data_IF_691591433650
#
_entry.id   IF_691591433650
#
_cell.length_a   1.000
_cell.length_b   1.000
_cell.length_c   1.000
_cell.angle_alpha   90.00
_cell.angle_beta   90.00
_cell.angle_gamma   90.00
#
_symmetry.space_group_name_H-M   'P 1'
#
loop_
_entity.id
_entity.type
_entity.pdbx_description
1 polymer ?
#
# COMPACT_ATOMS: atom_id res chain seq x y z
N UNK A 1 -1.79 18.65 2.18
CA UNK A 1 -1.69 17.36 2.52
C UNK A 1 -2.91 16.63 2.20
N UNK A 2 -2.86 15.71 1.72
CA UNK A 2 -4.21 14.35 1.39
C UNK A 2 -2.81 13.26 1.85
N UNK A 3 -3.49 12.32 2.46
CA UNK A 3 -2.94 10.76 3.15
C UNK A 3 -4.11 10.15 2.37
N UNK A 4 -3.75 9.44 1.15
CA UNK A 4 -4.42 8.06 0.42
C UNK A 4 -4.72 6.89 0.98
N UNK A 5 -5.44 6.63 1.61
CA UNK A 5 -5.55 5.13 3.26
C UNK A 5 -5.94 4.16 2.00
N UNK A 6 -5.65 2.72 2.79
CA UNK A 6 -6.24 1.39 1.95
C UNK A 6 -7.55 1.33 1.55
N UNK A 7 -8.60 2.24 2.04
CA UNK A 7 -9.46 2.70 1.45
C UNK A 7 -9.63 2.59 0.25
N UNK A 8 -8.97 3.59 -0.55
CA UNK A 8 -8.16 3.61 -1.65
C UNK A 8 -7.79 1.99 -2.32
N UNK A 9 -7.28 1.23 -2.12
CA UNK A 9 -7.10 -0.07 -2.91
C UNK A 9 -8.08 -0.81 -3.25
N UNK A 10 -9.14 -0.78 -1.48
CA UNK A 10 -10.63 -1.76 -2.00
C UNK A 10 -11.66 -0.80 -3.16
N UNK A 11 -11.17 0.85 -3.35
CA UNK A 11 -12.07 1.64 -4.23
C UNK A 11 -11.29 1.11 -5.73
N UNK A 12 -10.40 1.21 -5.96
CA UNK A 12 -9.45 0.80 -7.19
C UNK A 12 -9.84 -0.50 -7.84
N UNK A 13 -9.70 -1.62 -6.07
CA UNK A 13 -10.11 -2.79 -7.25
C UNK A 13 -11.75 -2.80 -7.60
N UNK A 14 -12.31 -2.67 -6.57
CA UNK A 14 -13.78 -2.53 -7.21
C UNK A 14 -14.06 -2.05 -8.22
N UNK A 15 -13.83 -0.83 -8.80
CA UNK A 15 -13.49 0.04 -10.23
C UNK A 15 -12.82 -1.44 -11.49
N UNK A 16 -11.83 -2.28 -10.65
CA UNK A 16 -10.89 -2.87 -12.12
C UNK A 16 -11.95 -4.68 -12.24
N UNK A 17 -12.71 -4.95 -11.01
CA UNK A 17 -13.66 -6.16 -10.91
C UNK A 17 -14.88 -5.33 -11.79
N UNK A 18 -15.29 -4.31 -12.05
CA UNK A 18 -16.67 -4.32 -12.43
C UNK A 18 -17.05 -5.15 -13.82
N UNK A 19 -18.29 -5.16 -14.08
CA UNK A 19 -18.26 -6.33 -15.07
C UNK A 19 -18.18 -5.24 -16.21
N UNK A 20 -17.58 -5.67 -17.49
CA UNK A 20 -17.46 -4.75 -18.60
C UNK A 20 -15.80 -3.89 -18.45
N UNK A 21 -15.58 -4.04 -17.50
CA UNK A 21 -13.82 -3.18 -17.91
C UNK A 21 -13.16 -3.91 -18.07
N UNK A 22 -12.07 -3.53 -18.57
CA UNK A 22 -10.43 -3.81 -19.06
C UNK A 22 -10.41 -5.34 -17.85
N UNK A 23 -10.37 -5.18 -16.77
CA UNK A 23 -9.79 -5.78 -15.82
C UNK A 23 -10.81 -7.23 -15.86
N UNK A 24 -11.58 -6.96 -15.51
CA UNK A 24 -12.95 -7.95 -15.34
C UNK A 24 -12.72 -9.01 -16.50
N UNK A 25 -12.65 -8.40 -17.68
CA UNK A 25 -11.95 -9.65 -18.83
C UNK A 25 -11.07 -9.98 -19.15
N UNK A 26 -9.92 -9.39 -18.38
CA UNK A 26 -8.38 -10.35 -18.20
C UNK A 26 -8.39 -11.28 -16.67
N UNK A 27 -9.14 -10.98 -15.52
CA UNK A 27 -9.25 -11.81 -14.74
C UNK A 27 -10.40 -13.26 -15.04
N UNK A 28 -11.36 -12.92 -15.92
CA UNK A 28 -12.21 -13.78 -16.16
C UNK A 28 -11.35 -14.75 -17.30
N UNK A 29 -10.99 -14.02 -18.05
CA UNK A 29 -9.75 -14.57 -19.40
C UNK A 29 -8.68 -15.94 -18.40
N UNK A 30 -8.37 -15.11 -17.41
CA UNK A 30 -7.16 -16.20 -16.33
C UNK A 30 -7.32 -17.36 -15.51
N UNK A 31 -8.59 -16.67 -15.00
CA UNK A 31 -9.42 -17.89 -14.37
C UNK A 31 -10.43 -18.62 -14.35
N UNK A 32 -10.87 -18.21 -15.37
CA UNK A 32 -12.26 -19.13 -16.08
C UNK A 32 -13.44 -18.62 -15.65
N UNK A 33 -15.04 -18.76 -16.19
CA UNK A 33 -16.22 -18.74 -15.92
C UNK A 33 -16.76 -19.12 -14.50
N UNK A 34 -16.34 -20.08 -14.00
CA UNK A 34 -16.39 -20.58 -12.64
C UNK A 34 -16.14 -19.62 -11.56
N UNK A 35 -15.24 -18.43 -11.67
CA UNK A 35 -15.78 -17.19 -10.75
C UNK A 35 -16.53 -16.36 -10.86
N UNK A 36 -17.42 -16.69 -11.60
CA UNK A 36 -18.36 -15.48 -12.04
C UNK A 36 -19.87 -16.01 -11.13
N UNK A 37 -20.30 -15.02 -10.80
CA UNK A 37 -21.77 -15.24 -10.29
C UNK A 37 -22.71 -14.99 -11.69
N UNK A 38 -24.12 -15.50 -11.10
CA UNK A 38 -25.17 -16.25 -12.15
C UNK A 38 -25.22 -14.31 -13.18
N UNK A 39 -25.53 -13.18 -12.08
CA UNK A 39 -25.08 -11.82 -12.73
C UNK A 39 -24.15 -11.40 -13.90
N UNK A 40 -22.98 -12.38 -13.49
CA UNK A 40 -22.22 -11.94 -14.02
C UNK A 40 -20.58 -11.26 -13.89
N UNK A 41 -21.27 -10.99 -12.54
CA UNK A 41 -19.74 -9.99 -11.64
C UNK A 41 -19.09 -11.24 -11.49
N UNK A 42 -18.27 -10.78 -10.51
CA UNK A 42 -16.94 -11.75 -10.25
C UNK A 42 -17.84 -11.81 -8.54
N UNK A 43 -17.49 -13.41 -8.37
CA UNK A 43 -17.25 -13.84 -7.50
C UNK A 43 -16.39 -13.64 -6.47
N UNK A 44 -15.93 -12.74 -5.44
CA UNK A 44 -14.95 -12.34 -4.63
C UNK A 44 -14.66 -13.21 -3.71
N UNK A 45 -15.41 -14.43 -3.36
CA UNK A 45 -15.29 -15.14 -2.29
C UNK A 45 -14.58 -16.35 -2.76
N UNK A 46 -14.90 -16.98 -4.41
CA UNK A 46 -14.41 -17.93 -4.44
C UNK A 46 -13.22 -17.62 -5.43
N UNK A 47 -13.33 -16.03 -5.81
CA UNK A 47 -11.64 -16.08 -6.30
C UNK A 47 -10.90 -16.00 -4.97
N UNK A 48 -11.11 -15.41 -4.05
CA UNK A 48 -10.13 -15.15 -2.70
C UNK A 48 -9.79 -16.46 -2.34
N UNK A 49 -10.52 -17.39 -2.46
CA UNK A 49 -10.34 -19.09 -2.42
C UNK A 49 -9.64 -19.33 -3.30
N UNK A 50 -9.85 -19.92 -4.40
CA UNK A 50 -8.28 -19.55 -5.37
C UNK A 50 -7.08 -19.47 -4.95
N UNK A 51 -6.93 -17.88 -5.04
CA UNK A 51 -5.97 -17.30 -4.20
C UNK A 51 -4.86 -17.12 -3.58
N UNK A 52 -6.17 -17.62 -2.69
CA UNK A 52 -5.56 -18.17 -0.89
C UNK A 52 -4.86 -19.49 -1.13
N UNK A 53 -5.58 -20.58 -1.99
CA UNK A 53 -5.32 -21.67 -2.21
C UNK A 53 -3.61 -22.19 -3.05
N UNK A 54 -3.55 -21.22 -4.11
CA UNK A 54 -2.73 -21.39 -5.16
C UNK A 54 -1.72 -19.98 -5.15
N UNK A 55 -0.41 -19.85 -4.98
CA UNK A 55 0.86 -18.92 -4.51
C UNK A 55 0.59 -18.14 -6.03
N UNK A 56 1.09 -19.38 -7.04
CA UNK A 56 0.85 -18.86 -8.35
C UNK A 56 -0.37 -17.95 -9.02
N UNK A 57 -1.39 -18.66 -8.61
CA UNK A 57 -2.79 -17.57 -9.15
C UNK A 57 -2.48 -16.59 -8.38
N UNK A 58 -2.39 -16.27 -6.82
CA UNK A 58 -2.20 -15.12 -6.46
C UNK A 58 -1.54 -14.11 -7.00
N UNK A 59 -0.57 -14.22 -6.99
CA UNK A 59 0.72 -13.76 -8.03
C UNK A 59 0.14 -13.38 -9.26
N UNK A 60 -0.44 -14.24 -9.94
CA UNK A 60 -1.43 -14.04 -11.53
C UNK A 60 -2.25 -12.65 -11.42
N UNK A 61 -3.04 -12.87 -10.39
CA UNK A 61 -4.45 -11.75 -9.93
C UNK A 61 -3.79 -10.42 -9.42
N UNK A 62 -2.34 -10.43 -9.03
CA UNK A 62 -1.40 -9.02 -8.50
C UNK A 62 -1.22 -8.69 -9.53
N UNK A 63 -0.52 -9.42 -10.74
CA UNK A 63 -0.28 -8.68 -12.23
C UNK A 63 -1.16 -8.24 -13.13
N UNK A 64 -2.44 -9.04 -13.00
CA UNK A 64 -3.49 -7.92 -13.64
C UNK A 64 -3.82 -7.18 -13.01
N UNK A 65 -3.95 -6.72 -11.83
CA UNK A 65 -4.31 -6.12 -10.79
C UNK A 65 -3.40 -4.68 -10.86
N UNK A 66 -2.38 -4.79 -10.83
CA UNK A 66 -1.29 -3.84 -10.44
C UNK A 66 -1.38 -2.31 -11.22
N UNK A 67 -0.86 -2.58 -12.61
CA UNK A 67 -0.97 -1.58 -13.81
C UNK A 67 -2.11 -0.65 -13.34
N UNK A 68 -3.38 -1.43 -13.23
CA UNK A 68 -4.73 -0.40 -12.64
C UNK A 68 -4.96 0.46 -11.16
N UNK A 69 -4.23 0.02 -10.12
CA UNK A 69 -3.90 -0.04 -9.00
C UNK A 69 -3.00 1.74 -9.31
N UNK A 70 -1.65 1.19 -9.94
CA UNK A 70 -1.03 1.98 -9.78
C UNK A 70 -1.83 3.41 -10.74
N UNK A 71 -2.51 3.39 -12.04
CA UNK A 71 -2.83 3.87 -12.99
C UNK A 71 -4.30 5.20 -11.86
N UNK A 72 -5.22 4.79 -11.22
CA UNK A 72 -6.02 4.82 -10.11
C UNK A 72 -5.17 5.84 -8.96
N UNK A 73 -3.85 5.31 -8.70
CA UNK A 73 -3.18 6.44 -7.55
C UNK A 73 -2.82 7.62 -8.21
N UNK A 74 -2.18 7.35 -9.34
CA UNK A 74 -1.32 8.27 -10.51
C UNK A 74 -2.58 9.44 -11.14
N UNK A 75 -4.02 8.87 -11.06
CA UNK A 75 -4.74 9.69 -11.68
C UNK A 75 -5.01 10.93 -10.23
N UNK A 76 -5.47 10.39 -8.94
CA UNK A 76 -5.57 11.02 -7.62
C UNK A 76 -4.41 12.03 -7.64
N UNK A 77 -3.20 11.38 -8.16
CA UNK A 77 -2.22 12.40 -7.44
C UNK A 77 -1.80 13.45 -8.48
N UNK A 78 -2.70 13.61 -9.89
CA UNK A 78 -3.04 14.46 -11.02
C UNK A 78 -3.97 15.51 -10.27
N UNK A 79 -5.26 14.38 -10.04
CA UNK A 79 -6.19 15.64 -9.07
C UNK A 79 -6.15 16.82 -8.31
N UNK A 80 -5.07 16.06 -7.30
CA UNK A 80 -4.64 16.66 -6.44
C UNK A 80 -3.66 18.07 -6.99
N UNK A 81 -2.93 17.43 -7.68
CA UNK A 81 -2.10 18.55 -8.19
C UNK A 81 -3.00 19.75 -8.95
N UNK A 82 -3.71 19.18 -10.05
CA UNK A 82 -4.97 20.32 -10.47
C UNK A 82 -5.57 21.63 -9.23
N UNK A 83 -5.03 20.78 -8.35
CA UNK A 83 -6.67 21.24 -6.94
C UNK A 83 -5.29 22.51 -5.89
N UNK A 84 -3.90 22.52 -6.40
CA UNK A 84 -3.04 22.88 -6.33
C UNK A 84 -2.31 22.79 -5.07
N UNK A 85 -2.50 20.94 -4.84
CA UNK A 85 -1.49 20.68 -3.32
C UNK A 85 -0.28 20.39 -3.58
N UNK A 86 0.30 21.05 -2.74
CA UNK A 86 2.34 20.60 -3.00
C UNK A 86 2.33 20.12 -2.43
N UNK A 87 1.66 18.90 -1.22
CA UNK A 87 2.58 18.08 -0.45
C UNK A 87 1.01 17.15 -1.07
N UNK A 88 1.56 15.58 -1.29
CA UNK A 88 0.78 14.56 -1.24
C UNK A 88 1.24 13.58 -1.05
N UNK A 89 0.66 12.39 0.45
CA UNK A 89 1.36 11.65 0.86
C UNK A 89 0.79 10.96 0.76
N UNK A 90 1.46 9.13 0.53
CA UNK A 90 0.59 8.43 -0.05
C UNK A 90 1.32 6.97 1.08
N UNK A 91 0.20 6.83 1.64
CA UNK A 91 0.41 5.48 2.51
C UNK A 91 0.25 3.92 2.16
N UNK A 92 1.48 3.53 1.95
CA UNK A 92 1.65 2.12 0.84
C UNK A 92 2.59 0.97 1.88
N UNK A 93 1.78 0.34 1.97
CA UNK A 93 2.83 -0.40 3.54
C UNK A 93 3.64 -1.59 2.59
N UNK A 94 3.32 -1.91 1.51
CA UNK A 94 4.07 -2.20 0.65
C UNK A 94 5.35 -1.80 -0.50
N UNK A 95 5.36 -0.63 -0.47
CA UNK A 95 5.90 0.36 -0.88
C UNK A 95 7.41 -0.12 -1.82
N UNK A 96 8.10 -1.06 -0.79
CA UNK A 96 9.21 -1.15 -1.67
C UNK A 96 9.07 -2.50 -2.21
N UNK A 97 8.16 -3.47 -1.57
CA UNK A 97 7.61 -4.88 -2.98
C UNK A 97 7.17 -4.51 -4.13
N UNK A 98 6.44 -3.69 -4.26
CA UNK A 98 6.03 -3.58 -5.36
C UNK A 98 6.92 -2.17 -6.32
N UNK A 99 7.76 -2.01 -5.39
CA UNK A 99 9.02 -0.70 -6.37
C UNK A 99 8.32 0.38 -7.04
N UNK A 100 7.37 0.64 -5.94
CA UNK A 100 6.94 1.93 -6.01
C UNK A 100 7.90 3.41 -5.49
N UNK A 101 8.38 2.94 -4.49
CA UNK A 101 9.62 4.08 -4.11
C UNK A 101 10.18 5.02 -5.14
N UNK A 102 10.41 4.31 -6.37
CA UNK A 102 10.74 4.76 -7.64
C UNK A 102 10.21 5.99 -8.18
N UNK A 103 8.83 5.69 -7.77
CA UNK A 103 7.81 6.92 -7.84
C UNK A 103 7.55 8.23 -7.23
N UNK A 104 8.32 8.11 -5.45
CA UNK A 104 7.95 8.70 -4.67
C UNK A 104 8.84 9.19 -4.02
N UNK A 105 8.87 10.75 -3.40
CA UNK A 105 10.39 11.05 -3.00
C UNK A 105 9.30 12.35 -2.22
N UNK A 106 10.11 12.24 -1.07
CA UNK A 106 11.04 11.32 -0.16
C UNK A 106 9.83 10.21 0.37
N UNK A 107 10.98 8.95 0.13
CA UNK A 107 10.29 7.99 1.34
C UNK A 107 10.72 8.05 2.82
N UNK A 108 9.47 8.15 3.18
CA UNK A 108 9.51 8.24 4.97
C UNK A 108 8.92 6.63 5.40
N UNK A 109 9.47 6.06 6.27
CA UNK A 109 9.21 4.96 6.89
C UNK A 109 9.49 5.40 8.63
N UNK A 110 7.82 4.93 9.02
CA UNK A 110 7.46 4.75 10.18
C UNK A 110 8.05 3.59 10.67
N UNK A 111 9.24 3.57 11.25
CA UNK A 111 10.11 2.51 11.99
C UNK A 111 10.03 2.41 14.03
N UNK A 112 9.56 1.00 14.17
CA UNK A 112 9.48 0.71 15.59
C UNK A 112 10.42 -0.42 15.59
N UNK A 113 11.17 -0.93 17.12
CA UNK A 113 11.67 -2.07 17.16
C UNK A 113 10.43 -3.21 17.17
N UNK A 114 11.51 -4.45 16.69
CA UNK A 114 10.42 -5.52 16.47
C UNK A 114 9.58 -5.96 17.65
N UNK A 115 9.91 -6.06 18.63
CA UNK A 115 9.89 -6.41 20.23
C UNK A 115 7.97 -5.68 20.64
N UNK A 116 8.11 -4.39 19.93
CA UNK A 116 7.16 -3.17 20.00
C UNK A 116 5.98 -3.58 18.85
N UNK A 117 6.38 -3.57 17.73
CA UNK A 117 5.79 -3.65 16.51
C UNK A 117 5.04 -5.80 16.95
N UNK A 118 5.82 -6.38 17.27
CA UNK A 118 4.50 -7.53 17.64
C UNK A 118 3.85 -7.53 19.05
N UNK A 119 3.79 -6.95 19.89
CA UNK A 119 3.10 -6.77 20.77
C UNK A 119 1.79 -5.26 20.25
N UNK A 120 2.20 -4.34 19.45
CA UNK A 120 0.97 -3.77 19.07
C UNK A 120 0.41 -4.27 18.62
N UNK A 121 0.79 -5.51 17.03
CA UNK A 121 -0.29 -6.10 16.21
C UNK A 121 -1.22 -6.84 17.27
N UNK A 122 -0.29 -7.48 18.11
CA UNK A 122 -1.23 -8.41 18.82
C UNK A 122 -2.66 -7.41 19.57
N UNK A 123 -1.93 -6.69 20.12
CA UNK A 123 -2.99 -6.08 21.26
C UNK A 123 -4.64 -4.91 20.24
N UNK A 124 -3.28 -5.39 18.79
CA UNK A 124 -4.60 -4.49 17.91
C UNK A 124 -5.72 -5.53 17.07
N UNK A 125 -4.93 -6.21 16.65
CA UNK A 125 -5.39 -7.48 16.54
C UNK A 125 -5.98 -8.53 16.56
N UNK A 126 -5.78 -8.53 17.63
CA UNK A 126 -6.47 -9.49 18.91
C UNK A 126 -6.16 -11.28 18.62
N UNK A 127 -4.45 -11.27 18.16
CA UNK A 127 -4.01 -12.26 17.34
C UNK A 127 -2.98 -13.13 18.42
N UNK A 128 -2.58 -14.13 17.96
CA UNK A 128 -1.61 -14.65 18.69
C UNK A 128 -0.24 -14.07 18.48
N UNK A 129 1.00 -14.76 19.16
CA UNK A 129 1.92 -14.07 19.23
C UNK A 129 2.89 -14.60 17.80
N UNK A 130 2.42 -16.03 17.31
CA UNK A 130 2.91 -17.30 16.46
C UNK A 130 2.61 -16.66 15.20
N UNK A 131 0.79 -15.68 14.90
CA UNK A 131 0.31 -15.34 13.93
C UNK A 131 0.81 -13.76 13.99
N UNK A 132 0.87 -13.18 14.83
CA UNK A 132 1.65 -11.88 14.26
C UNK A 132 2.85 -11.85 14.08
N UNK A 133 3.93 -13.01 14.76
CA UNK A 133 4.97 -12.87 13.78
C UNK A 133 4.82 -13.77 12.59
N UNK A 134 4.13 -14.25 12.04
CA UNK A 134 4.22 -14.80 10.74
C UNK A 134 3.81 -13.89 9.50
N UNK A 135 2.53 -12.84 10.09
CA UNK A 135 2.14 -11.50 9.34
C UNK A 135 3.27 -10.53 9.23
N UNK A 136 4.08 -10.53 10.41
CA UNK A 136 5.79 -9.31 10.31
C UNK A 136 6.39 -10.08 9.42
N UNK A 137 6.96 -11.27 9.26
CA UNK A 137 7.68 -12.27 8.02
C UNK A 137 7.12 -12.38 6.92
N UNK A 138 5.88 -11.96 6.74
CA UNK A 138 5.07 -12.36 5.21
C UNK A 138 5.89 -11.03 4.90
N UNK A 139 6.01 -9.48 5.10
CA UNK A 139 6.45 -8.72 4.50
C UNK A 139 8.45 -8.60 4.64
N UNK A 140 8.84 -7.61 3.61
CA UNK A 140 9.74 -6.96 3.77
C UNK A 140 10.56 -6.39 5.35
N UNK A 141 11.29 -6.91 6.03
CA UNK A 141 11.92 -6.45 7.36
C UNK A 141 11.55 -4.77 7.78
N UNK A 142 11.35 -4.79 8.42
CA UNK A 142 10.72 -3.07 9.15
C UNK A 142 12.47 -2.69 9.47
N UNK A 143 13.71 -3.35 9.49
CA UNK A 143 14.84 -2.41 9.75
C UNK A 143 15.58 -2.58 8.34
N UNK A 144 15.08 -3.48 7.02
CA UNK A 144 15.51 -3.05 5.66
C UNK A 144 14.48 -1.77 5.10
N UNK A 145 13.58 -1.96 5.27
CA UNK A 145 12.55 -0.42 5.16
C UNK A 145 13.72 0.57 5.41
N UNK A 146 14.00 0.39 6.56
CA UNK A 146 14.64 1.66 7.58
C UNK A 146 15.36 1.88 6.53
N UNK A 147 16.50 0.82 6.27
CA UNK A 147 18.03 1.29 5.67
C UNK A 147 17.47 1.62 4.18
N UNK A 148 16.18 1.93 3.50
CA UNK A 148 16.27 2.25 2.26
C UNK A 148 15.43 3.58 2.05
N UNK A 149 15.04 4.35 3.27
CA UNK A 149 14.52 5.45 3.65
C UNK A 149 15.02 6.67 3.50
N UNK A 150 14.34 7.83 2.78
CA UNK A 150 15.26 9.14 2.76
C UNK A 150 15.02 9.69 4.72
N UNK A 151 14.09 9.35 4.89
CA UNK A 151 13.77 9.40 6.04
C UNK A 151 13.05 8.75 7.37
N UNK A 152 13.56 8.69 8.41
CA UNK A 152 13.20 7.96 9.28
C UNK A 152 12.10 8.60 10.57
N UNK A 153 10.91 8.20 10.95
CA UNK A 153 10.10 8.27 12.27
C UNK A 153 9.93 7.19 13.01
N UNK A 154 11.14 7.16 14.15
CA UNK A 154 11.08 6.45 15.31
C UNK A 154 9.77 6.32 16.09
N UNK A 155 9.22 5.59 16.06
CA UNK A 155 7.40 5.68 16.64
C UNK A 155 8.00 4.32 18.20
N UNK A 156 9.03 4.23 18.55
CA UNK A 156 9.31 3.19 19.54
C UNK A 156 8.71 3.74 21.04
N UNK A 157 8.96 5.26 21.01
CA UNK A 157 8.88 6.33 22.22
C UNK A 157 7.96 6.36 22.54
N UNK A 158 7.23 7.45 22.96
CA UNK A 158 5.50 8.16 22.85
C UNK A 158 5.40 8.77 21.51
N UNK A 159 4.37 8.58 22.11
CA UNK A 159 3.31 9.68 20.74
C UNK A 159 3.57 10.91 20.88
N UNK A 160 4.00 11.44 21.60
CA UNK A 160 4.50 13.23 21.24
C UNK A 160 5.87 13.14 20.73
N UNK A 161 6.53 11.94 21.15
CA UNK A 161 7.34 12.17 20.28
C UNK A 161 7.97 11.96 18.71
N UNK A 162 7.10 11.04 18.34
CA UNK A 162 6.54 10.29 17.15
C UNK A 162 5.82 11.95 16.01
N UNK A 163 4.88 12.25 17.14
CA UNK A 163 4.68 13.38 16.55
C UNK A 163 5.49 14.88 16.64
N UNK A 164 6.11 15.08 17.30
CA UNK A 164 7.51 16.10 16.64
C UNK A 164 8.32 15.50 16.38
N UNK A 165 8.80 14.68 15.78
CA UNK A 165 9.82 14.08 14.48
C UNK A 165 8.34 14.42 13.30
N UNK A 166 7.27 13.76 13.30
CA UNK A 166 6.11 14.16 12.04
C UNK A 166 6.27 15.40 11.57
N UNK A 167 6.62 16.39 12.85
CA UNK A 167 6.54 17.55 12.63
C UNK A 167 7.54 18.27 11.71
N UNK A 168 8.45 18.10 12.44
CA UNK A 168 9.89 17.97 11.31
C UNK A 168 9.79 17.64 10.60
N UNK A 169 9.91 16.74 9.84
CA UNK A 169 9.39 15.91 8.77
C UNK A 169 8.48 16.82 7.95
N UNK A 170 6.97 16.88 8.32
CA UNK A 170 6.53 17.81 7.04
C UNK A 170 6.61 19.03 7.01
N UNK A 171 7.77 20.13 7.35
CA UNK A 171 7.86 20.96 7.68
C UNK A 171 9.13 21.27 6.57
N UNK A 172 10.35 19.97 6.75
CA UNK A 172 11.00 19.94 5.50
C UNK A 172 10.52 19.32 4.14
N UNK A 173 9.35 18.66 4.21
CA UNK A 173 8.83 18.31 2.95
C UNK A 173 7.67 19.66 2.45
N UNK A 174 7.40 20.34 3.20
CA UNK A 174 6.62 22.03 2.67
C UNK A 174 7.49 22.74 2.28
N UNK A 175 8.63 23.03 2.51
CA UNK A 175 9.94 23.69 1.86
C UNK A 175 9.79 23.44 0.54
N UNK A 176 9.80 25.02 -0.57
CA UNK A 176 9.69 24.96 -1.83
C UNK A 176 11.03 23.93 -1.96
N UNK A 177 11.33 22.82 -2.54
CA UNK A 177 11.99 22.56 -3.62
C UNK A 177 13.14 22.76 -4.47
N UNK A 178 14.50 23.19 -3.69
CA UNK A 178 15.24 23.70 -4.22
C UNK A 178 16.24 23.37 -5.91
N UNK A 179 16.16 23.92 -6.78
CA UNK A 179 16.93 23.32 -7.92
C UNK A 179 17.93 22.44 -7.85
N UNK A 180 18.12 21.62 -6.75
CA UNK A 180 19.16 21.16 -6.46
C UNK A 180 18.73 20.05 -6.40
N UNK A 181 17.76 19.54 -6.17
CA UNK A 181 16.87 18.47 -5.66
C UNK A 181 16.20 17.71 -6.74
N UNK A 182 16.42 18.49 -8.17
CA UNK A 182 15.62 18.05 -9.42
C UNK A 182 16.41 17.28 -10.47
N UNK A 183 17.76 16.96 -10.40
CA UNK A 183 18.31 16.32 -11.32
C UNK A 183 19.15 14.71 -10.87
#
# INVERSE_FOLDING_TARGET
>A
MVVTDKGQHRKAWLDVVQKGTGGWKKIVKAFGNDILLGSGEINRAHLGQIVFSDPSKRQLLNRLLAPHISWGIMWEIAKLWMKGCKVIILDIPLLFEIKMDRWTNPVIVVWVNPETQIQRLMSRDECSKEQAQSRVNAQLALDRKKSEADIVIDSSRSLDNTRQQFREVLRKVSEPLTWKERL
#
